data_IF_934535608850
#
_entry.id   IF_934535608850
#
_cell.length_a   1.000
_cell.length_b   1.000
_cell.length_c   1.000
_cell.angle_alpha   90.00
_cell.angle_beta   90.00
_cell.angle_gamma   90.00
#
_symmetry.space_group_name_H-M   'P 1'
#
loop_
_entity.id
_entity.type
_entity.pdbx_description
1 polymer ?
#
# COMPACT_ATOMS: atom_id res chain seq x y z
N UNK A 1 -2.40 -32.57 -10.84
CA UNK A 1 -3.91 -31.96 -11.44
C UNK A 1 -3.18 -31.57 -12.89
N UNK A 2 -2.03 -31.02 -13.12
CA UNK A 2 -1.61 -30.61 -14.71
C UNK A 2 -2.32 -29.60 -15.53
N UNK A 3 -2.62 -28.45 -14.99
CA UNK A 3 -2.99 -27.26 -15.42
C UNK A 3 -2.44 -26.43 -16.09
N UNK A 4 -2.51 -26.15 -17.06
CA UNK A 4 -1.90 -25.83 -18.25
C UNK A 4 -2.98 -24.20 -19.00
N UNK A 5 -4.09 -24.50 -18.38
CA UNK A 5 -4.73 -23.01 -18.97
C UNK A 5 -4.87 -22.22 -17.93
N UNK A 6 -4.29 -22.06 -16.82
CA UNK A 6 -4.22 -21.02 -15.79
C UNK A 6 -3.04 -20.37 -16.14
N UNK A 7 -3.24 -19.43 -15.65
CA UNK A 7 -1.99 -18.19 -15.71
C UNK A 7 -2.49 -16.79 -14.88
N UNK A 8 -1.52 -16.17 -13.85
CA UNK A 8 -1.83 -15.38 -13.06
C UNK A 8 -0.53 -14.17 -13.00
N UNK A 9 -1.41 -13.05 -13.26
CA UNK A 9 -0.20 -11.35 -13.69
C UNK A 9 -0.53 -11.15 -11.85
N UNK A 10 1.21 -11.37 -11.39
CA UNK A 10 1.04 -11.09 -10.29
C UNK A 10 1.29 -9.37 -9.62
N UNK A 11 0.60 -8.99 -8.67
CA UNK A 11 0.66 -7.52 -8.42
C UNK A 11 0.79 -7.83 -6.72
N UNK A 12 0.74 -8.79 -6.33
CA UNK A 12 1.08 -8.79 -4.72
C UNK A 12 1.57 -7.76 -4.26
N UNK A 13 1.55 -7.10 -3.23
CA UNK A 13 2.44 -5.68 -2.22
C UNK A 13 2.31 -6.16 -0.81
N UNK A 14 3.37 -5.32 -0.26
CA UNK A 14 3.60 -5.79 0.79
C UNK A 14 3.35 -4.24 1.58
N UNK A 15 2.43 -4.05 3.04
CA UNK A 15 2.40 -2.85 3.68
C UNK A 15 3.70 -2.34 4.75
N UNK A 16 4.39 -3.33 5.07
CA UNK A 16 5.48 -2.61 5.89
C UNK A 16 6.74 -2.26 5.19
N UNK A 17 6.82 -2.83 4.09
CA UNK A 17 8.19 -1.60 3.12
C UNK A 17 7.71 -0.50 2.32
N UNK A 18 6.25 -0.55 2.45
CA UNK A 18 5.14 0.90 1.74
C UNK A 18 5.80 1.78 3.17
N UNK A 19 5.31 1.53 4.21
CA UNK A 19 5.33 2.13 5.60
C UNK A 19 7.30 2.38 5.82
N UNK A 20 8.05 2.03 5.45
CA UNK A 20 9.49 2.25 5.59
C UNK A 20 9.81 3.42 4.52
N UNK A 21 9.41 2.59 3.26
CA UNK A 21 9.37 4.04 2.39
C UNK A 21 8.87 5.50 2.51
N UNK A 22 7.64 5.15 2.96
CA UNK A 22 7.05 6.71 3.40
C UNK A 22 7.75 7.44 4.64
N UNK A 23 8.10 6.54 5.67
CA UNK A 23 8.55 7.12 6.59
C UNK A 23 10.32 7.67 6.33
N UNK A 24 10.96 7.44 4.95
CA UNK A 24 11.94 7.78 4.62
C UNK A 24 12.00 9.17 4.22
N UNK A 25 10.65 9.60 3.49
CA UNK A 25 10.58 11.00 2.72
C UNK A 25 10.52 11.99 3.31
N UNK A 26 11.52 13.28 3.21
CA UNK A 26 11.53 14.31 3.74
C UNK A 26 9.86 14.94 4.70
N UNK A 27 9.13 14.89 3.66
CA UNK A 27 8.09 15.49 3.89
C UNK A 27 6.89 14.41 4.60
N UNK A 28 7.24 13.49 4.88
CA UNK A 28 6.35 12.61 5.66
C UNK A 28 5.78 13.42 7.02
N UNK A 29 4.86 13.46 7.34
CA UNK A 29 4.05 14.07 8.43
C UNK A 29 3.43 12.67 9.34
N UNK A 30 3.41 11.27 9.52
CA UNK A 30 2.81 10.32 10.20
C UNK A 30 3.69 10.61 11.05
N UNK A 31 2.59 10.60 11.98
CA UNK A 31 3.00 10.76 13.82
C UNK A 31 2.34 9.18 14.51
N UNK A 32 1.75 8.22 13.75
CA UNK A 32 1.19 6.70 14.36
C UNK A 32 0.32 6.14 12.95
N UNK A 33 0.74 5.06 13.04
CA UNK A 33 -0.07 4.18 12.11
C UNK A 33 -1.50 3.54 12.52
N UNK A 34 -2.32 3.53 12.00
CA UNK A 34 -3.23 2.61 12.41
C UNK A 34 -3.12 1.24 11.31
N UNK A 35 -2.69 -0.18 12.20
CA UNK A 35 -2.67 -0.88 11.22
C UNK A 35 -3.62 -1.69 10.85
N UNK A 36 -4.00 -2.35 9.49
CA UNK A 36 -5.00 -2.83 8.65
C UNK A 36 -5.05 -4.48 9.65
N UNK A 37 -6.41 -4.10 10.16
CA UNK A 37 -6.50 -5.75 10.98
C UNK A 37 -6.65 -6.74 10.32
N UNK A 38 -7.30 -6.78 8.96
CA UNK A 38 -7.32 -7.94 7.77
C UNK A 38 -5.92 -8.23 7.16
N UNK A 39 -4.63 -7.55 7.07
CA UNK A 39 -3.45 -7.83 6.99
C UNK A 39 -2.91 -8.62 8.25
N UNK A 40 -2.81 -8.15 9.27
CA UNK A 40 -2.92 -8.66 10.11
C UNK A 40 -2.76 -9.60 10.43
N UNK A 41 -3.86 -9.89 10.28
CA UNK A 41 -4.60 -11.44 10.50
C UNK A 41 -3.90 -12.56 9.76
N UNK A 42 -3.59 -12.18 8.13
CA UNK A 42 -2.59 -12.85 7.53
C UNK A 42 -1.14 -13.01 8.45
N UNK A 43 -0.82 -11.41 8.40
CA UNK A 43 1.04 -11.57 8.64
C UNK A 43 1.57 -11.32 10.06
N UNK A 44 0.41 -11.41 10.67
CA UNK A 44 0.70 -10.80 12.76
C UNK A 44 1.06 -9.80 12.60
N UNK A 45 1.58 -9.03 13.66
CA UNK A 45 2.33 -8.09 13.82
C UNK A 45 3.62 -7.41 14.34
N UNK A 46 4.26 -8.87 14.61
CA UNK A 46 5.70 -8.67 15.26
C UNK A 46 6.48 -8.47 14.50
N UNK A 47 6.25 -8.00 12.96
CA UNK A 47 7.29 -7.34 12.46
C UNK A 47 7.27 -5.85 12.42
N UNK A 48 6.27 -5.29 13.06
CA UNK A 48 5.96 -4.10 12.95
C UNK A 48 6.61 -3.29 14.67
N UNK A 49 7.27 -4.87 15.65
CA UNK A 49 8.08 -4.24 16.76
C UNK A 49 9.32 -3.74 15.92
N UNK A 50 10.06 -4.14 15.24
CA UNK A 50 11.07 -3.36 14.68
C UNK A 50 11.28 -2.08 14.05
N UNK A 51 10.09 -1.92 13.39
CA UNK A 51 9.53 -0.21 12.42
C UNK A 51 9.73 0.64 13.54
N UNK A 52 8.51 0.28 14.94
CA UNK A 52 7.99 1.18 16.54
C UNK A 52 9.82 1.47 16.69
N UNK A 53 10.70 0.45 16.95
CA UNK A 53 11.70 0.33 18.02
C UNK A 53 12.71 1.62 16.65
N UNK A 54 12.56 1.65 15.19
CA UNK A 54 13.30 2.44 14.86
C UNK A 54 13.08 3.87 14.42
N UNK A 55 11.98 4.07 14.12
CA UNK A 55 11.40 5.14 13.48
C UNK A 55 11.00 5.67 14.93
N UNK A 56 10.43 5.01 16.20
CA UNK A 56 9.63 5.57 17.01
C UNK A 56 8.24 6.19 17.33
N UNK A 57 7.52 5.69 16.32
CA UNK A 57 5.98 6.20 15.66
C UNK A 57 5.25 5.11 15.90
N UNK A 58 4.38 5.21 16.89
CA UNK A 58 3.46 3.64 17.37
C UNK A 58 2.55 3.33 15.95
N UNK A 59 2.37 2.34 16.50
CA UNK A 59 1.24 1.43 15.17
C UNK A 59 0.32 0.66 16.35
N UNK A 60 -0.61 0.50 16.20
CA UNK A 60 -1.64 0.06 16.40
C UNK A 60 -2.59 -0.76 15.34
N UNK A 61 -2.87 -1.84 15.52
CA UNK A 61 -3.99 -2.63 14.69
C UNK A 61 -5.24 -2.83 15.45
N UNK A 62 -5.53 -2.18 14.49
CA UNK A 62 -7.62 -2.02 14.74
C UNK A 62 -8.04 -2.68 14.05
N UNK A 63 -9.38 -3.09 14.01
CA UNK A 63 -10.72 -3.29 13.49
C UNK A 63 -11.27 -2.61 12.62
N UNK A 64 -12.30 -2.46 11.92
CA UNK A 64 -13.20 -1.74 10.90
C UNK A 64 -14.65 -1.27 11.29
N UNK A 65 -14.48 -2.05 12.67
CA UNK A 65 -15.89 -0.92 13.23
C UNK A 65 -15.51 0.19 13.52
N UNK A 66 -17.15 0.87 13.91
CA UNK A 66 -16.57 2.53 14.20
C UNK A 66 -15.86 2.55 16.03
N UNK A 67 -16.20 1.84 16.56
CA UNK A 67 -15.36 1.33 18.04
C UNK A 67 -14.12 1.03 17.56
N UNK A 68 -13.97 0.01 17.04
CA UNK A 68 -12.28 -0.62 16.98
C UNK A 68 -11.65 0.76 16.30
N UNK A 69 -11.97 1.58 15.84
CA UNK A 69 -11.35 3.10 15.20
C UNK A 69 -11.32 3.72 16.07
N UNK A 70 -11.92 4.01 16.69
CA UNK A 70 -11.87 4.78 18.13
C UNK A 70 -11.29 4.36 19.02
N UNK A 71 -11.39 2.77 18.91
CA UNK A 71 -10.15 2.70 20.63
C UNK A 71 -8.76 2.71 19.88
N UNK A 72 -8.56 2.25 18.39
CA UNK A 72 -7.56 2.33 17.84
C UNK A 72 -6.39 4.01 17.69
N UNK A 73 -7.55 4.81 17.57
CA UNK A 73 -7.21 6.22 17.42
C UNK A 73 -6.96 6.91 19.25
N UNK A 74 -7.46 6.73 19.85
CA UNK A 74 -7.38 6.50 21.24
C UNK A 74 -5.80 5.91 21.91
N UNK A 75 -5.90 4.75 21.78
CA UNK A 75 -4.21 4.24 21.85
C UNK A 75 -3.39 4.76 21.12
N UNK A 76 -3.25 5.48 20.24
CA UNK A 76 -2.31 5.85 19.37
C UNK A 76 -1.99 7.02 19.85
N UNK A 77 -3.23 8.10 20.30
CA UNK A 77 -3.19 9.39 20.66
C UNK A 77 -2.43 9.73 21.80
N UNK A 78 -3.02 8.58 23.08
CA UNK A 78 -2.62 8.15 24.23
C UNK A 78 -1.07 7.99 24.36
N UNK A 79 -0.53 6.84 23.48
CA UNK A 79 1.12 6.86 23.26
C UNK A 79 1.68 8.07 23.10
N UNK A 80 1.64 8.94 22.11
CA UNK A 80 1.64 10.04 21.75
C UNK A 80 1.75 10.73 23.21
N UNK A 81 0.74 11.34 23.32
CA UNK A 81 0.76 11.98 24.63
C UNK A 81 1.79 11.77 25.76
N UNK A 82 1.93 10.44 25.96
CA UNK A 82 2.65 9.88 26.46
C UNK A 82 4.73 9.97 26.63
N UNK A 83 4.84 10.12 25.36
CA UNK A 83 6.15 9.36 24.66
C UNK A 83 6.14 8.38 24.48
N UNK A 84 5.44 7.56 24.42
CA UNK A 84 5.73 5.87 24.11
C UNK A 84 5.17 5.74 22.90
N UNK A 85 6.31 4.67 22.19
CA UNK A 85 5.72 4.58 21.36
C UNK A 85 6.02 2.85 21.28
N UNK A 86 4.88 2.25 20.83
CA UNK A 86 4.58 1.00 20.83
C UNK A 86 4.01 -0.06 19.71
N UNK A 87 4.27 -0.80 19.54
CA UNK A 87 2.88 -1.64 19.08
C UNK A 87 1.87 -2.30 19.48
N UNK A 88 0.49 -2.61 19.46
CA UNK A 88 -0.54 -2.55 20.34
C UNK A 88 -1.72 -3.10 19.43
N UNK A 89 -2.35 -4.23 19.66
CA UNK A 89 -3.39 -4.94 19.25
C UNK A 89 -5.04 -4.43 19.57
N UNK A 90 -5.48 -3.81 19.36
CA UNK A 90 -6.83 -3.62 19.48
C UNK A 90 -7.87 -4.70 18.75
N UNK A 91 -7.82 -5.47 17.83
CA UNK A 91 -8.23 -6.59 16.85
C UNK A 91 -7.73 -7.56 17.28
N UNK A 92 -7.54 -7.80 18.70
CA UNK A 92 -7.50 -9.50 19.33
C UNK A 92 -8.73 -10.22 19.05
N UNK A 93 -9.43 -10.33 19.02
CA UNK A 93 -10.87 -11.03 18.43
C UNK A 93 -10.43 -11.76 17.31
N UNK A 94 -9.54 -10.97 16.11
CA UNK A 94 -9.59 -11.45 14.92
C UNK A 94 -7.73 -11.88 14.25
N UNK A 95 -7.02 -10.96 15.37
CA UNK A 95 -5.52 -10.68 15.09
C UNK A 95 -4.59 -11.25 16.01
N UNK A 96 -3.80 -12.46 15.83
CA UNK A 96 -2.74 -12.97 16.87
C UNK A 96 -1.76 -12.24 16.01
N UNK A 97 -0.47 -12.53 17.36
CA UNK A 97 0.88 -11.99 17.10
C UNK A 97 1.48 -12.49 16.12
N UNK A 98 1.49 -13.75 15.74
CA UNK A 98 2.20 -14.62 14.92
C UNK A 98 1.66 -14.37 13.69
N UNK A 99 -0.03 -13.79 13.67
CA UNK A 99 -0.65 -13.90 12.37
C UNK A 99 -1.01 -15.41 12.25
N UNK A 100 -1.25 -15.58 10.82
CA UNK A 100 -1.59 -17.10 10.42
C UNK A 100 -0.83 -18.04 9.80
N UNK A 101 -0.34 -18.77 10.44
CA UNK A 101 0.41 -19.73 10.60
C UNK A 101 0.50 -20.57 8.73
N UNK A 102 -0.87 -21.11 8.58
CA UNK A 102 -0.92 -21.72 7.35
C UNK A 102 -1.36 -20.87 6.59
N UNK A 103 -1.86 -19.78 5.90
CA UNK A 103 -1.84 -18.96 4.82
C UNK A 103 -0.25 -18.49 4.85
N UNK A 104 0.31 -17.70 5.51
CA UNK A 104 1.92 -17.89 5.75
C UNK A 104 2.62 -18.78 4.89
N UNK A 105 2.58 -20.01 5.34
CA UNK A 105 3.12 -21.38 4.59
C UNK A 105 3.11 -21.30 3.14
N UNK A 106 1.89 -21.01 2.82
CA UNK A 106 0.99 -21.15 1.37
C UNK A 106 1.57 -19.74 0.78
N UNK A 107 2.06 -18.69 1.15
CA UNK A 107 2.14 -17.70 0.42
C UNK A 107 3.96 -18.03 0.18
N UNK A 108 4.51 -18.23 1.39
CA UNK A 108 6.35 -18.58 1.46
C UNK A 108 6.19 -19.70 0.76
N UNK A 109 5.35 -20.61 -0.11
CA UNK A 109 5.28 -22.10 -0.75
C UNK A 109 5.55 -21.11 -2.11
N UNK A 110 4.51 -20.41 -2.53
CA UNK A 110 4.50 -20.09 -3.88
C UNK A 110 5.50 -18.80 -4.48
N UNK A 111 5.79 -17.68 -3.62
CA UNK A 111 6.09 -16.34 -3.83
C UNK A 111 6.97 -16.55 -2.74
N UNK A 112 8.19 -14.99 -4.01
CA UNK A 112 9.64 -14.65 -2.84
C UNK A 112 9.21 -12.89 -2.82
N UNK A 113 9.88 -12.60 -2.17
CA UNK A 113 9.51 -11.30 -2.10
C UNK A 113 10.64 -10.85 -3.11
N UNK A 114 9.60 -9.04 -3.60
CA UNK A 114 10.73 -8.82 -5.00
C UNK A 114 10.40 -7.41 -4.82
N UNK A 115 11.59 -6.70 -5.31
CA UNK A 115 11.20 -5.44 -5.48
C UNK A 115 10.19 -4.70 -6.59
N UNK A 116 9.17 -3.75 -6.06
CA UNK A 116 7.66 -3.70 -6.96
C UNK A 116 7.21 -2.09 -7.07
N UNK A 117 7.01 -1.98 -8.47
CA UNK A 117 6.53 -0.89 -8.24
C UNK A 117 5.20 -0.56 -7.71
N UNK A 118 4.72 0.74 -7.06
CA UNK A 118 3.85 0.85 -6.02
C UNK A 118 3.26 2.51 -6.98
N UNK A 119 2.00 2.74 -7.46
CA UNK A 119 1.99 3.96 -8.11
C UNK A 119 1.50 4.85 -6.96
N UNK A 120 2.05 5.80 -7.25
CA UNK A 120 2.70 7.10 -6.41
C UNK A 120 3.71 7.25 -5.83
N UNK A 121 4.37 5.96 -5.51
CA UNK A 121 5.37 6.06 -4.56
C UNK A 121 7.01 4.95 -5.59
N UNK A 122 6.76 5.09 -6.48
CA UNK A 122 8.16 3.99 -7.42
C UNK A 122 8.01 2.77 -7.07
N UNK A 123 9.43 2.03 -7.31
CA UNK A 123 9.66 1.04 -6.64
C UNK A 123 10.38 0.91 -5.35
N UNK A 124 9.56 0.26 -4.59
CA UNK A 124 9.56 -0.10 -3.63
C UNK A 124 10.63 -1.08 -2.84
N UNK A 125 11.72 -1.44 -2.44
CA UNK A 125 12.66 -2.30 -2.52
C UNK A 125 12.30 -3.54 -1.70
N UNK A 126 11.75 -4.82 -1.56
CA UNK A 126 11.27 -5.79 -1.35
C UNK A 126 9.46 -5.28 -1.19
N UNK A 127 9.08 -4.73 -2.13
CA UNK A 127 8.00 -4.10 -1.65
C UNK A 127 6.66 -4.97 -2.36
N UNK A 128 7.34 -5.82 -2.54
CA UNK A 128 5.79 -7.45 -3.06
C UNK A 128 6.43 -8.71 -3.52
N UNK A 129 5.41 -9.27 -4.30
CA UNK A 129 5.82 -10.42 -4.17
C UNK A 129 6.04 -10.91 -6.13
N UNK A 130 6.71 -11.97 -6.20
CA UNK A 130 7.02 -12.76 -7.17
C UNK A 130 6.60 -14.42 -7.15
N UNK A 131 6.60 -14.63 -8.43
CA UNK A 131 6.20 -16.46 -8.41
C UNK A 131 7.59 -16.45 -8.19
N UNK A 132 7.71 -17.83 -7.44
CA UNK A 132 9.05 -18.18 -7.34
C UNK A 132 9.43 -19.11 -8.87
N UNK A 133 10.61 -19.76 -9.31
CA UNK A 133 11.20 -20.30 -10.31
C UNK A 133 9.90 -21.74 -10.35
N UNK A 134 9.96 -22.31 -9.93
CA UNK A 134 8.88 -23.70 -9.47
C UNK A 134 7.57 -23.42 -10.09
N UNK A 135 7.31 -22.11 -9.86
CA UNK A 135 5.83 -21.85 -10.54
C UNK A 135 6.11 -20.93 -11.36
N UNK A 136 6.64 -20.74 -11.92
CA UNK A 136 6.99 -19.62 -12.92
C UNK A 136 5.86 -20.25 -14.84
N UNK A 137 5.91 -21.35 -14.80
CA UNK A 137 5.02 -21.80 -15.69
C UNK A 137 3.35 -21.28 -15.83
N UNK A 138 3.02 -20.74 -14.60
CA UNK A 138 1.67 -19.92 -13.88
C UNK A 138 2.14 -18.39 -14.07
N UNK A 139 2.96 -18.18 -14.10
CA UNK A 139 3.71 -16.38 -14.58
C UNK A 139 3.17 -16.10 -16.06
N UNK A 140 2.02 -15.06 -16.21
CA UNK A 140 1.10 -14.55 -17.04
C UNK A 140 2.53 -13.75 -18.05
N UNK A 141 3.72 -13.12 -17.25
CA UNK A 141 4.43 -11.99 -17.35
C UNK A 141 5.47 -13.22 -18.36
N UNK A 142 5.92 -14.37 -17.88
CA UNK A 142 6.55 -14.89 -18.76
C UNK A 142 6.10 -15.34 -19.64
N UNK A 143 4.85 -16.11 -20.13
CA UNK A 143 4.07 -16.71 -20.72
C UNK A 143 3.66 -15.80 -22.03
N UNK A 144 3.35 -14.91 -21.42
CA UNK A 144 2.84 -13.65 -22.48
C UNK A 144 3.61 -12.98 -23.22
N UNK A 145 4.61 -13.01 -24.39
CA UNK A 145 5.35 -11.73 -24.80
C UNK A 145 5.13 -10.27 -25.23
N UNK A 146 3.92 -9.95 -24.89
CA UNK A 146 2.87 -8.86 -25.08
C UNK A 146 2.64 -8.63 -23.70
N UNK A 147 2.69 -9.31 -22.68
CA UNK A 147 2.98 -8.53 -21.40
C UNK A 147 4.25 -8.55 -20.61
N UNK A 148 5.11 -8.76 -21.53
CA UNK A 148 6.72 -8.35 -21.18
C UNK A 148 6.92 -6.89 -20.71
N UNK A 149 7.26 -6.27 -20.16
CA UNK A 149 6.96 -4.74 -19.98
C UNK A 149 8.65 -4.20 -20.91
N UNK A 150 8.66 -3.61 -21.81
CA UNK A 150 9.54 -3.27 -22.25
C UNK A 150 11.10 -3.62 -21.46
N UNK A 151 12.32 -4.39 -21.68
CA UNK A 151 13.41 -4.19 -21.00
C UNK A 151 14.15 -3.00 -21.13
N UNK A 152 13.93 -2.47 -20.33
CA UNK A 152 14.12 -1.00 -20.43
C UNK A 152 15.72 -1.19 -19.67
N UNK A 153 16.89 -0.32 -20.13
CA UNK A 153 18.01 -0.75 -18.99
C UNK A 153 17.85 0.13 -17.84
N UNK A 154 19.38 0.41 -16.86
CA UNK A 154 18.80 1.18 -15.55
C UNK A 154 18.30 2.90 -15.97
N UNK A 155 18.38 3.05 -17.37
CA UNK A 155 17.96 4.36 -18.08
C UNK A 155 17.01 4.66 -19.16
N UNK A 156 15.58 3.21 -18.79
CA UNK A 156 14.42 3.73 -19.28
C UNK A 156 13.50 3.18 -18.01
N UNK A 157 13.74 2.78 -17.12
CA UNK A 157 13.33 3.03 -15.78
C UNK A 157 13.87 4.26 -15.03
N UNK A 158 13.30 5.48 -15.13
CA UNK A 158 13.77 6.97 -14.44
C UNK A 158 14.71 6.04 -13.12
N UNK A 159 15.87 6.37 -12.83
CA UNK A 159 16.40 5.93 -11.92
C UNK A 159 15.55 7.00 -10.81
N UNK A 160 14.63 6.03 -9.72
CA UNK A 160 14.01 7.51 -8.83
C UNK A 160 14.65 7.72 -8.03
N UNK A 161 15.65 8.87 -8.21
CA UNK A 161 15.78 9.50 -6.54
C UNK A 161 14.67 9.76 -6.32
N UNK A 162 14.47 9.70 -5.06
CA UNK A 162 12.77 10.45 -4.11
C UNK A 162 12.61 11.75 -4.29
N UNK A 163 13.24 12.32 -4.91
CA UNK A 163 13.34 13.89 -4.88
C UNK A 163 12.47 14.36 -6.60
N UNK A 164 13.05 13.38 -7.40
CA UNK A 164 12.69 13.92 -8.72
C UNK A 164 10.74 13.49 -9.41
N UNK A 165 9.57 12.95 -8.32
CA UNK A 165 8.73 12.17 -8.88
C UNK A 165 7.32 12.58 -8.02
N UNK A 166 7.59 14.47 -8.08
CA UNK A 166 6.28 14.33 -7.64
C UNK A 166 5.17 15.31 -8.60
N UNK A 167 5.59 15.10 -9.57
CA UNK A 167 4.84 15.98 -10.55
C UNK A 167 4.89 15.28 -12.47
N UNK A 168 5.70 14.51 -12.26
CA UNK A 168 6.04 13.89 -13.97
C UNK A 168 6.07 12.52 -13.47
N UNK A 169 5.00 11.36 -14.19
CA UNK A 169 5.07 9.97 -14.58
C UNK A 169 5.52 9.93 -15.42
N UNK A 170 6.82 9.35 -16.15
CA UNK A 170 7.35 9.58 -17.57
C UNK A 170 6.75 8.67 -18.19
N UNK A 171 5.70 7.45 -17.78
CA UNK A 171 5.75 5.93 -18.33
C UNK A 171 4.80 5.38 -18.47
N UNK A 172 3.99 6.43 -19.00
CA UNK A 172 2.40 6.62 -19.48
C UNK A 172 1.32 5.51 -19.16
N UNK A 173 1.95 4.96 -17.30
CA UNK A 173 0.57 4.39 -16.61
C UNK A 173 0.05 4.78 -15.29
N UNK A 174 -0.14 6.25 -15.86
CA UNK A 174 -0.59 7.23 -14.74
C UNK A 174 -1.33 8.45 -15.48
N UNK A 175 -2.46 8.32 -14.26
CA UNK A 175 -3.56 9.66 -14.45
C UNK A 175 -3.34 10.23 -15.37
N UNK A 176 -4.24 11.87 -16.03
CA UNK A 176 -4.13 12.80 -16.36
C UNK A 176 -3.06 13.68 -15.74
N UNK A 177 -2.63 14.59 -16.54
CA UNK A 177 -1.30 15.28 -15.80
C UNK A 177 -2.30 16.69 -14.51
N UNK A 178 -3.36 16.65 -14.58
CA UNK A 178 -4.11 17.19 -13.54
C UNK A 178 -4.35 15.97 -12.12
N UNK A 179 -3.96 14.96 -12.57
CA UNK A 179 -4.46 13.83 -11.05
C UNK A 179 -3.04 14.14 -10.39
N UNK A 180 -3.61 14.75 -8.94
CA UNK A 180 -2.97 14.81 -7.36
C UNK A 180 -2.52 13.41 -6.86
N UNK A 181 -3.06 11.80 -7.58
CA UNK A 181 -3.59 10.71 -6.91
C UNK A 181 -2.26 10.17 -6.01
N UNK A 182 -0.79 10.61 -6.55
CA UNK A 182 0.04 10.08 -5.82
C UNK A 182 0.33 10.30 -4.57
N UNK A 183 -0.19 11.81 -4.45
CA UNK A 183 -0.03 13.00 -3.16
C UNK A 183 -1.24 12.60 -1.91
N UNK A 184 -2.22 12.30 -2.88
CA UNK A 184 -3.33 11.30 -2.01
C UNK A 184 -2.88 10.52 -1.49
N UNK A 185 -2.06 8.94 -2.18
CA UNK A 185 -1.88 8.12 -1.36
C UNK A 185 -0.70 8.19 -0.67
N UNK A 186 0.47 9.42 -0.37
CA UNK A 186 1.19 9.35 0.23
C UNK A 186 0.77 10.46 1.60
N UNK A 187 -0.50 10.72 1.79
CA UNK A 187 -1.24 11.36 2.88
C UNK A 187 -0.69 12.73 3.15
N UNK A 188 -0.08 13.27 1.75
CA UNK A 188 0.37 14.66 1.65
C UNK A 188 -0.57 15.48 1.25
N UNK A 189 -1.75 15.53 0.67
CA UNK A 189 -3.33 16.18 0.60
C UNK A 189 -4.30 14.84 1.03
N UNK A 190 -5.30 15.60 0.66
CA UNK A 190 -6.93 14.89 1.17
C UNK A 190 -7.39 15.31 0.32
N UNK A 191 -8.00 14.64 -0.77
CA UNK A 191 -8.64 14.17 -1.56
C UNK A 191 -9.58 15.57 -2.44
N UNK A 192 -10.07 16.59 -1.56
CA UNK A 192 -11.32 17.53 -1.26
C UNK A 192 -9.64 18.70 -1.84
N UNK A 193 -8.57 18.89 -1.29
CA UNK A 193 -7.33 19.40 -1.83
C UNK A 193 -6.79 19.36 -3.40
N UNK A 194 -7.52 18.65 -3.87
CA UNK A 194 -7.27 18.02 -5.48
C UNK A 194 -8.09 18.68 -6.70
N UNK A 195 -7.84 19.97 -6.93
CA UNK A 195 -8.41 21.09 -8.22
C UNK A 195 -9.37 20.21 -8.84
N UNK A 196 -9.13 19.08 -9.27
CA UNK A 196 -10.23 17.99 -10.33
C UNK A 196 -11.21 17.48 -9.50
N UNK A 197 -11.10 17.16 -8.35
CA UNK A 197 -11.57 16.37 -7.21
C UNK A 197 -12.91 16.84 -7.03
N UNK A 198 -14.55 15.76 -7.42
CA UNK A 198 -15.71 16.17 -7.49
C UNK A 198 -15.94 16.87 -8.85
N UNK A 199 -15.09 17.61 -9.58
CA UNK A 199 -15.49 18.31 -10.82
C UNK A 199 -15.10 18.06 -11.82
N UNK A 200 -13.78 17.51 -12.61
CA UNK A 200 -13.53 16.94 -13.44
C UNK A 200 -13.13 15.67 -13.28
N UNK A 201 -13.11 15.14 -11.26
CA UNK A 201 -12.41 13.68 -11.67
C UNK A 201 -13.91 13.41 -10.66
N UNK A 202 -14.87 12.23 -11.36
CA UNK A 202 -15.83 11.69 -10.84
C UNK A 202 -15.94 10.17 -10.68
N UNK A 203 -16.22 9.22 -10.37
CA UNK A 203 -16.77 8.06 -10.54
C UNK A 203 -16.98 7.61 -11.56
N UNK A 204 -17.63 8.30 -12.80
CA UNK A 204 -18.49 8.50 -14.11
C UNK A 204 -17.38 8.87 -14.57
N UNK A 205 -16.14 9.62 -14.51
CA UNK A 205 -15.22 9.73 -15.50
C UNK A 205 -14.16 10.39 -14.36
N UNK A 206 -13.06 8.99 -13.73
CA UNK A 206 -12.10 9.19 -13.48
C UNK A 206 -11.04 9.34 -13.52
N UNK A 207 -10.14 10.38 -13.41
CA UNK A 207 -8.85 11.05 -13.57
C UNK A 207 -7.98 9.91 -13.00
N UNK A 208 -7.76 9.24 -11.95
CA UNK A 208 -7.25 8.33 -11.34
C UNK A 208 -7.50 7.22 -10.91
N UNK A 209 -6.59 6.06 -9.94
CA UNK A 209 -6.87 4.78 -9.78
C UNK A 209 -7.91 5.25 -8.59
N UNK A 210 -7.25 5.98 -7.27
CA UNK A 210 -7.91 6.50 -5.98
C UNK A 210 -9.24 7.02 -6.31
N UNK A 211 -10.41 7.44 -7.00
CA UNK A 211 -11.69 7.41 -8.05
C UNK A 211 -12.10 6.15 -8.30
N UNK A 212 -11.41 5.16 -9.20
CA UNK A 212 -12.17 3.83 -9.49
C UNK A 212 -12.42 2.88 -8.07
N UNK A 213 -10.82 2.94 -7.53
CA UNK A 213 -10.72 1.94 -6.65
C UNK A 213 -12.40 1.76 -5.66
N UNK A 214 -13.00 0.90 -5.13
CA UNK A 214 -13.86 0.62 -4.38
C UNK A 214 -13.27 1.17 -3.07
N UNK A 215 -12.08 0.81 -2.41
CA UNK A 215 -10.98 1.06 -1.44
C UNK A 215 -10.33 2.51 -1.71
N UNK A 216 -10.72 3.24 -2.36
CA UNK A 216 -9.28 4.27 -3.24
C UNK A 216 -10.05 5.65 -2.45
N UNK A 217 -9.06 6.31 -1.66
CA UNK A 217 -9.37 7.56 -0.77
C UNK A 217 -10.36 8.56 -1.42
N UNK A 218 -10.31 8.49 -2.88
CA UNK A 218 -11.15 9.69 -3.25
C UNK A 218 -12.67 8.96 -3.82
N UNK A 219 -12.45 7.83 -3.86
CA UNK A 219 -14.15 7.23 -4.41
C UNK A 219 -14.75 7.32 -2.85
N UNK A 220 -13.84 6.74 -2.08
CA UNK A 220 -15.01 6.80 -0.25
C UNK A 220 -15.03 8.43 0.10
N UNK A 221 -14.39 9.89 -0.51
CA UNK A 221 -14.67 10.78 0.30
C UNK A 221 -15.75 11.67 -0.97
N UNK A 222 -15.76 11.10 -2.13
CA UNK A 222 -16.55 11.77 -3.28
C UNK A 222 -18.30 11.24 -2.74
N UNK A 223 -18.20 9.45 -2.42
CA UNK A 223 -19.35 8.83 -1.57
C UNK A 223 -20.29 9.23 -0.50
N UNK A 224 -19.27 9.85 0.51
CA UNK A 224 -19.66 10.19 1.66
C UNK A 224 -19.46 11.76 2.20
N UNK A 225 -18.99 12.67 1.24
CA UNK A 225 -18.77 13.92 1.69
C UNK A 225 -20.35 14.05 1.66
N UNK A 226 -20.72 14.86 2.86
CA UNK A 226 -22.09 15.41 2.80
C UNK A 226 -21.21 17.23 2.25
N UNK A 227 -21.94 18.02 1.97
CA UNK A 227 -21.45 19.25 1.80
C UNK A 227 -21.47 19.85 3.41
N UNK A 228 -20.72 20.15 3.65
CA UNK A 228 -20.85 21.09 4.48
C UNK A 228 -20.05 22.91 4.69
#
# INVERSE_FOLDING_TARGET
>A
LGLDNFSLLVSHVRVLPAMDALMQTPECRVEGFLAAGHVCTVTGFDEYENFVERYKTPVVVTGFEPLDLLDGILDCVTQLETGRSAVTNRYARSVQQGGNASAQEIVHKVYEIADTPWRGMGVIPQGGYRLRDEFSQFDAAHRFHSLQRPKGTEADWPTFNAFDVWGSCPSGVCASDECRSGEVLTGLIKPFECDAFGTRCTPDLPLGAPMVSAEGACAAYFKYQRTV
#
